data_IF_937305492407
#
_entry.id   IF_937305492407
#
_cell.length_a   1.000
_cell.length_b   1.000
_cell.length_c   1.000
_cell.angle_alpha   90.00
_cell.angle_beta   90.00
_cell.angle_gamma   90.00
#
_symmetry.space_group_name_H-M   'P 1'
#
loop_
_entity.id
_entity.type
_entity.pdbx_description
1 polymer ?
#
# COMPACT_ATOMS: atom_id res chain seq x y z
N UNK A 1 17.55 20.83 -10.43
CA UNK A 1 17.08 19.77 -11.20
C UNK A 1 15.72 19.09 -11.00
N UNK A 2 15.30 19.01 -12.40
CA UNK A 2 13.88 18.78 -12.86
C UNK A 2 13.34 17.58 -11.80
N UNK A 3 12.45 17.55 -11.30
CA UNK A 3 12.09 16.47 -10.18
C UNK A 3 10.95 15.63 -11.15
N UNK A 4 11.51 15.15 -11.92
CA UNK A 4 11.15 14.27 -13.15
C UNK A 4 10.24 13.14 -11.85
N UNK A 5 8.52 13.53 -11.23
CA UNK A 5 7.90 13.19 -10.64
C UNK A 5 7.53 11.81 -10.53
N UNK A 6 8.77 10.57 -10.10
CA UNK A 6 8.92 9.49 -9.76
C UNK A 6 7.31 8.95 -8.94
N UNK A 7 6.48 8.94 -10.10
CA UNK A 7 5.14 8.21 -9.04
C UNK A 7 5.66 6.62 -9.12
N UNK A 8 5.94 6.03 -8.22
CA UNK A 8 6.07 4.93 -8.15
C UNK A 8 5.67 4.02 -8.73
N UNK A 9 4.26 3.93 -8.46
CA UNK A 9 3.26 3.32 -8.81
C UNK A 9 2.23 3.46 -9.91
N UNK A 10 2.94 4.90 -10.93
CA UNK A 10 1.97 4.86 -12.15
C UNK A 10 1.80 4.03 -13.23
N UNK A 11 3.02 3.42 -12.91
CA UNK A 11 3.42 2.23 -13.89
C UNK A 11 3.14 1.12 -14.07
N UNK A 12 2.51 0.85 -12.96
CA UNK A 12 2.21 -0.84 -12.58
C UNK A 12 0.78 -0.97 -12.95
N UNK A 13 0.78 -2.17 -13.22
CA UNK A 13 -0.47 -2.67 -13.72
C UNK A 13 -1.65 -2.64 -12.84
N UNK A 14 -2.73 -2.68 -12.81
CA UNK A 14 -3.50 -2.76 -11.50
C UNK A 14 -3.79 -3.94 -10.72
N UNK A 15 -3.79 -5.14 -11.18
CA UNK A 15 -3.53 -6.69 -10.45
C UNK A 15 -2.09 -6.43 -9.62
N UNK A 16 -1.40 -5.55 -10.15
CA UNK A 16 0.63 -5.81 -9.59
C UNK A 16 -0.07 -4.59 -8.43
N UNK A 17 -0.78 -3.31 -8.75
CA UNK A 17 -0.80 -2.19 -7.54
C UNK A 17 -1.71 -2.64 -6.89
N UNK A 18 -2.96 -3.62 -6.72
CA UNK A 18 -3.38 -4.32 -5.53
C UNK A 18 -2.66 -5.31 -4.86
N UNK A 19 -1.88 -6.18 -5.45
CA UNK A 19 -0.87 -6.74 -4.60
C UNK A 19 0.16 -5.32 -3.73
N UNK A 20 0.34 -4.77 -4.12
CA UNK A 20 1.09 -3.80 -3.13
C UNK A 20 0.58 -3.53 -2.20
N UNK A 21 -0.78 -2.94 -2.24
CA UNK A 21 -1.88 -2.22 -1.71
C UNK A 21 -1.55 -3.37 -0.30
N UNK A 22 -1.78 -4.73 -0.46
CA UNK A 22 -2.06 -5.72 0.38
C UNK A 22 -0.68 -6.06 1.02
N UNK A 23 0.31 -6.21 0.44
CA UNK A 23 1.49 -6.36 1.13
C UNK A 23 1.95 -5.20 1.89
N UNK A 24 1.87 -3.89 1.61
CA UNK A 24 1.96 -2.67 2.59
C UNK A 24 0.70 -2.48 3.73
N UNK A 25 -0.29 -2.66 3.41
CA UNK A 25 -1.04 -2.69 4.57
C UNK A 25 -0.83 -4.15 5.82
N UNK A 26 -0.18 -5.04 5.35
CA UNK A 26 0.14 -6.27 6.35
C UNK A 26 1.67 -5.54 6.94
N UNK A 27 2.30 -5.00 6.36
CA UNK A 27 4.14 -4.32 7.01
C UNK A 27 3.50 -3.43 7.70
N UNK A 28 2.53 -2.52 7.67
CA UNK A 28 2.03 -1.26 8.59
C UNK A 28 1.20 -1.90 9.80
N UNK A 29 0.55 -3.03 9.54
CA UNK A 29 -0.18 -3.51 10.27
C UNK A 29 0.94 -4.24 11.74
N UNK A 30 1.83 -4.94 11.02
CA UNK A 30 3.28 -5.44 11.87
C UNK A 30 3.95 -4.37 12.25
N UNK A 31 4.41 -3.66 11.86
CA UNK A 31 4.97 -2.22 12.47
C UNK A 31 4.12 -1.61 13.32
N UNK A 32 2.73 -1.07 13.11
CA UNK A 32 1.94 -0.57 14.03
C UNK A 32 1.53 -1.43 15.90
N UNK A 33 2.68 -2.82 15.45
CA UNK A 33 2.50 -3.51 16.92
C UNK A 33 4.07 -3.20 17.23
N UNK A 34 4.77 -2.47 16.85
CA UNK A 34 6.37 -2.36 16.90
C UNK A 34 6.65 -1.02 17.62
N UNK A 35 7.46 -0.63 17.98
CA UNK A 35 8.32 0.39 18.32
C UNK A 35 9.16 1.62 17.77
N UNK A 36 8.97 0.91 16.19
CA UNK A 36 9.51 1.78 15.05
C UNK A 36 8.98 2.35 14.61
N UNK A 37 8.64 3.74 15.18
CA UNK A 37 8.03 4.59 14.84
C UNK A 37 8.15 5.55 13.41
N UNK A 38 9.37 5.90 13.47
CA UNK A 38 9.92 6.34 12.26
C UNK A 38 10.03 5.34 10.60
N UNK A 39 10.40 3.88 10.70
CA UNK A 39 9.93 3.39 9.78
C UNK A 39 8.15 3.19 9.68
N UNK A 40 7.64 3.23 10.69
CA UNK A 40 5.56 3.52 10.47
C UNK A 40 5.75 4.36 9.85
N UNK A 41 6.33 5.20 9.58
CA UNK A 41 6.01 6.69 8.74
C UNK A 41 6.26 6.81 7.57
N UNK A 42 7.46 6.08 7.40
CA UNK A 42 8.07 6.01 6.12
C UNK A 42 7.19 5.34 5.37
N UNK A 43 7.28 3.91 5.58
CA UNK A 43 5.57 3.03 5.05
C UNK A 43 4.58 3.81 4.63
N UNK A 44 4.01 4.31 5.59
CA UNK A 44 2.65 5.20 5.79
C UNK A 44 2.83 6.12 4.54
N UNK A 45 3.79 6.75 4.58
CA UNK A 45 3.55 7.82 2.85
C UNK A 45 3.87 7.45 1.91
N UNK A 46 4.62 5.82 2.08
CA UNK A 46 4.66 5.08 0.38
C UNK A 46 3.32 4.78 0.20
N UNK A 47 2.45 4.40 1.33
CA UNK A 47 1.28 3.75 0.87
C UNK A 47 0.45 4.87 1.03
N UNK A 48 0.24 5.85 1.77
CA UNK A 48 -0.44 7.10 0.71
C UNK A 48 -0.46 7.34 -0.77
N UNK A 49 0.92 7.32 -0.92
CA UNK A 49 0.95 7.35 -2.61
C UNK A 49 0.53 6.72 -3.47
N UNK A 50 0.21 4.97 -2.84
CA UNK A 50 -0.43 3.87 -3.78
C UNK A 50 -1.54 4.01 -3.56
N UNK A 51 -2.81 4.58 -2.31
CA UNK A 51 -4.01 4.76 -2.07
C UNK A 51 -4.12 6.14 -3.38
N UNK A 52 -3.59 6.94 -3.34
CA UNK A 52 -3.96 8.30 -4.63
C UNK A 52 -3.70 7.30 -5.79
N UNK A 53 -2.89 6.52 -6.06
CA UNK A 53 -3.19 5.95 -7.46
C UNK A 53 -4.06 4.96 -7.66
N UNK A 54 -4.31 3.83 -6.74
CA UNK A 54 -5.98 3.16 -6.47
C UNK A 54 -7.12 4.00 -6.82
N UNK A 55 -7.42 5.03 -6.38
CA UNK A 55 -8.06 6.38 -6.18
C UNK A 55 -8.21 7.05 -7.61
N UNK A 56 -7.36 7.55 -8.23
CA UNK A 56 -7.21 7.76 -9.94
C UNK A 56 -7.62 6.90 -10.54
N UNK A 57 -7.38 5.53 -10.42
CA UNK A 57 -7.57 4.59 -11.53
C UNK A 57 -8.76 4.43 -11.53
N UNK A 58 -10.05 4.57 -10.59
CA UNK A 58 -10.83 4.11 -10.14
C UNK A 58 -11.51 2.26 -9.07
N UNK A 59 -9.49 2.02 -9.06
CA UNK A 59 -9.57 0.70 -8.74
C UNK A 59 -10.65 0.06 -7.20
N UNK A 60 -11.43 -0.79 -7.10
CA UNK A 60 -11.79 -1.29 -6.04
C UNK A 60 -10.82 -2.53 -5.69
N UNK A 61 -10.14 -1.66 -3.85
CA UNK A 61 -10.49 -2.59 -2.97
C UNK A 61 -11.07 -3.65 -2.53
N UNK A 62 -11.23 -4.93 -2.56
CA UNK A 62 -12.22 -5.80 -2.84
C UNK A 62 -11.85 -5.83 -0.58
N UNK A 63 -12.40 -5.15 -0.19
CA UNK A 63 -12.13 -5.39 1.37
C UNK A 63 -12.62 -6.88 1.70
N UNK A 64 -13.08 -8.26 1.47
CA UNK A 64 -13.54 -9.31 1.56
C UNK A 64 -12.05 -9.69 1.72
N UNK A 65 -11.73 -9.61 -0.33
CA UNK A 65 -10.09 -10.41 -0.45
C UNK A 65 -9.03 -9.45 0.58
N UNK A 66 -9.50 -8.59 1.25
CA UNK A 66 -8.09 -7.98 2.23
C UNK A 66 -8.81 -8.84 3.14
N UNK A 67 -9.76 -8.66 4.07
CA UNK A 67 -9.99 -9.51 5.09
C UNK A 67 -9.57 -11.38 5.29
N UNK A 68 -9.73 -11.70 4.07
CA UNK A 68 -9.34 -13.25 3.63
C UNK A 68 -7.36 -13.17 3.88
N UNK A 69 -7.03 -12.11 3.73
CA UNK A 69 -5.74 -12.00 3.20
C UNK A 69 -5.21 -12.07 4.35
N UNK A 70 -5.76 -11.40 5.53
CA UNK A 70 -5.23 -10.80 6.95
C UNK A 70 -5.88 -12.16 8.24
N UNK A 71 -6.59 -12.67 7.57
CA UNK A 71 -7.35 -13.63 8.75
C UNK A 71 -6.92 -15.16 8.40
N UNK A 72 -6.79 -15.40 7.01
CA UNK A 72 -6.15 -16.75 7.14
C UNK A 72 -4.57 -16.81 7.36
N UNK A 73 -3.58 -16.05 7.29
CA UNK A 73 -2.42 -16.17 7.73
C UNK A 73 -2.36 -16.22 9.45
N UNK A 74 -3.53 -16.46 10.19
CA UNK A 74 -3.06 -16.67 11.91
C UNK A 74 -3.46 -18.03 12.04
#
# INVERSE_FOLDING_TARGET
MSEIGYKPYKNLEDYVLLEEVYSKMEKLRLLSTSDDEEKYWEEANEFNELIIEIKRRNITIDKETWIKKIIIDI
#
